data_IF_386467440950
#
_entry.id   IF_386467440950
#
_cell.length_a   1.000
_cell.length_b   1.000
_cell.length_c   1.000
_cell.angle_alpha   90.00
_cell.angle_beta   90.00
_cell.angle_gamma   90.00
#
_symmetry.space_group_name_H-M   'P 1'
#
loop_
_entity.id
_entity.type
_entity.pdbx_description
1 polymer ?
#
# COMPACT_ATOMS: atom_id res chain seq x y z
N UNK A 1 46.61 52.03 10.74
CA UNK A 1 46.39 50.57 9.78
C UNK A 1 45.77 49.76 10.95
N UNK A 2 45.22 49.15 11.04
CA UNK A 2 44.21 48.50 11.52
C UNK A 2 43.34 47.62 11.31
N UNK A 3 43.63 46.83 10.85
CA UNK A 3 42.61 45.45 10.04
C UNK A 3 40.62 46.00 10.12
N UNK A 4 40.18 44.83 9.34
CA UNK A 4 39.43 44.11 9.34
C UNK A 4 38.01 45.17 9.24
N UNK A 5 36.89 44.39 8.21
CA UNK A 5 36.02 43.43 8.02
C UNK A 5 34.98 43.97 6.78
N UNK A 6 35.16 42.77 5.92
CA UNK A 6 34.14 42.40 4.84
C UNK A 6 32.59 42.60 4.82
N UNK A 7 32.16 42.80 3.63
CA UNK A 7 30.78 42.62 3.69
C UNK A 7 30.41 42.45 2.08
N UNK A 8 30.79 41.08 1.28
CA UNK A 8 30.21 40.69 0.04
C UNK A 8 29.16 40.86 0.24
N UNK A 9 27.77 40.92 0.20
CA UNK A 9 26.52 40.31 -0.20
C UNK A 9 26.21 39.44 -1.30
N UNK A 10 26.65 38.18 -0.45
CA UNK A 10 26.23 37.14 -1.65
C UNK A 10 24.81 36.64 -1.32
N UNK A 11 23.59 36.50 -1.85
CA UNK A 11 22.65 36.24 -1.75
C UNK A 11 22.48 34.94 -2.45
N UNK A 12 22.54 34.03 -1.32
CA UNK A 12 22.56 32.64 -1.70
C UNK A 12 20.47 32.35 -1.71
N UNK A 13 20.59 32.13 -3.29
CA UNK A 13 19.57 31.60 -3.75
C UNK A 13 19.25 30.01 -2.76
N UNK A 14 18.20 29.70 -1.72
CA UNK A 14 17.97 28.45 -1.32
C UNK A 14 17.15 27.78 -2.30
N UNK A 15 18.05 26.70 -2.64
CA UNK A 15 18.10 25.46 -3.19
C UNK A 15 16.80 24.62 -2.17
N UNK A 16 15.53 24.57 -3.56
CA UNK A 16 14.66 23.71 -2.57
C UNK A 16 15.24 22.05 -2.27
N UNK A 17 15.03 21.56 -1.65
CA UNK A 17 15.83 20.32 -1.33
C UNK A 17 14.36 19.36 -1.84
N UNK A 18 14.97 19.05 -3.39
CA UNK A 18 14.37 18.05 -4.00
C UNK A 18 14.97 16.95 -2.83
N UNK A 19 13.23 16.62 -2.16
CA UNK A 19 13.13 15.52 -1.27
C UNK A 19 13.29 14.20 -2.50
N UNK A 20 14.74 13.79 -1.92
CA UNK A 20 14.41 12.42 -2.92
C UNK A 20 13.43 11.07 -2.69
N UNK A 21 12.44 11.13 -3.52
CA UNK A 21 11.29 10.04 -3.41
C UNK A 21 12.01 8.62 -3.78
N UNK A 22 12.15 8.13 -1.90
CA UNK A 22 12.80 6.86 -2.16
C UNK A 22 11.60 5.31 -3.31
N UNK A 23 12.43 4.72 -3.73
CA UNK A 23 11.60 4.08 -4.68
C UNK A 23 12.05 2.41 -4.28
N UNK A 24 10.69 2.23 -3.87
CA UNK A 24 11.59 0.40 -3.45
C UNK A 24 10.66 -0.63 -4.08
N UNK A 25 11.74 -1.47 -4.34
CA UNK A 25 11.09 -3.01 -5.45
C UNK A 25 11.36 -4.13 -4.15
N UNK A 26 9.89 -4.75 -4.59
CA UNK A 26 9.43 -5.32 -4.04
C UNK A 26 10.77 -6.50 -3.58
N UNK A 27 10.67 -7.15 -2.49
CA UNK A 27 11.81 -7.93 -2.10
C UNK A 27 11.82 -9.80 -2.93
N UNK A 28 12.62 -10.32 -2.29
CA UNK A 28 12.52 -12.08 -2.91
C UNK A 28 11.64 -12.51 -2.01
N UNK A 29 10.55 -13.08 -2.25
CA UNK A 29 9.85 -13.97 -1.05
C UNK A 29 10.70 -15.39 -1.21
N UNK A 30 10.61 -15.83 0.10
CA UNK A 30 10.91 -17.33 0.55
C UNK A 30 10.43 -18.01 -0.56
N UNK A 31 11.35 -18.77 -0.87
CA UNK A 31 10.76 -20.20 -2.12
C UNK A 31 10.15 -21.18 -0.85
N UNK A 32 9.22 -21.74 -1.45
CA UNK A 32 7.46 -22.46 -1.05
C UNK A 32 8.64 -23.56 -0.53
N UNK A 33 9.40 -24.19 -0.66
CA UNK A 33 10.27 -25.22 -0.17
C UNK A 33 10.22 -25.06 1.33
N UNK A 34 9.18 -25.39 2.18
CA UNK A 34 9.47 -25.75 3.58
C UNK A 34 8.50 -24.45 4.38
N UNK A 35 7.88 -23.87 3.59
CA UNK A 35 6.48 -23.27 4.31
C UNK A 35 5.27 -23.98 3.72
N UNK A 36 4.60 -24.56 5.38
CA UNK A 36 3.66 -24.99 5.34
C UNK A 36 2.24 -24.02 5.42
N UNK A 37 1.59 -24.77 4.42
CA UNK A 37 0.40 -23.47 3.65
C UNK A 37 -0.60 -23.56 5.28
N UNK A 38 -0.95 -22.22 5.50
CA UNK A 38 -2.03 -21.99 6.23
C UNK A 38 -3.00 -21.36 6.06
N UNK A 39 -4.19 -21.53 6.88
CA UNK A 39 -5.32 -21.24 7.03
C UNK A 39 -6.11 -19.89 7.23
N UNK A 40 -6.73 -19.46 6.39
CA UNK A 40 -7.09 -18.06 7.45
C UNK A 40 -7.71 -18.34 8.67
N UNK A 41 -8.45 -19.58 9.29
CA UNK A 41 -8.84 -20.27 10.38
C UNK A 41 -7.68 -20.31 11.36
N UNK A 42 -6.50 -20.90 10.91
CA UNK A 42 -5.46 -20.90 12.47
C UNK A 42 -5.06 -19.55 12.14
N UNK A 43 -5.07 -18.44 11.51
CA UNK A 43 -4.74 -16.94 11.28
C UNK A 43 -4.88 -16.48 12.55
N UNK A 44 -6.59 -16.66 12.60
CA UNK A 44 -7.49 -16.31 13.48
C UNK A 44 -7.18 -16.59 14.57
N UNK A 45 -7.17 -17.63 15.52
CA UNK A 45 -6.77 -18.20 16.31
C UNK A 45 -5.33 -17.99 17.05
N UNK A 46 -4.67 -16.71 16.27
CA UNK A 46 -2.97 -16.39 16.75
C UNK A 46 -3.08 -15.01 17.54
N UNK A 47 -2.54 -15.07 18.55
CA UNK A 47 -2.28 -13.75 19.40
C UNK A 47 -1.47 -12.69 18.72
N UNK A 48 -0.71 -13.17 17.80
CA UNK A 48 0.15 -12.60 16.64
C UNK A 48 0.33 -12.84 15.21
N UNK A 49 0.02 -12.48 14.41
CA UNK A 49 0.66 -12.62 12.84
C UNK A 49 1.43 -12.24 12.59
N UNK A 50 2.79 -12.88 11.93
CA UNK A 50 3.50 -12.53 11.43
C UNK A 50 4.15 -12.39 9.77
N UNK A 51 5.03 -12.12 8.97
CA UNK A 51 5.01 -11.66 7.58
C UNK A 51 4.89 -13.32 7.25
N UNK A 52 5.91 -14.65 7.84
CA UNK A 52 5.94 -15.26 7.53
C UNK A 52 4.58 -16.53 7.49
N UNK A 53 3.29 -16.01 8.21
CA UNK A 53 2.24 -16.40 8.52
C UNK A 53 1.61 -16.43 7.13
N UNK A 54 1.10 -14.87 6.58
CA UNK A 54 0.80 -13.88 5.56
C UNK A 54 1.53 -14.83 3.85
N UNK A 55 2.76 -15.25 4.48
CA UNK A 55 3.48 -15.72 2.76
C UNK A 55 2.91 -16.95 2.81
N UNK A 56 2.09 -17.97 4.13
CA UNK A 56 1.95 -18.87 3.67
C UNK A 56 0.42 -19.13 3.06
N UNK A 57 -0.31 -17.64 2.93
CA UNK A 57 -1.79 -17.93 2.21
C UNK A 57 -1.43 -18.62 1.09
N UNK A 58 -2.90 -19.28 0.74
CA UNK A 58 -3.34 -19.78 -0.79
C UNK A 58 -4.30 -19.56 -1.33
N UNK A 59 -5.22 -18.32 -0.45
CA UNK A 59 -6.39 -17.79 -0.84
C UNK A 59 -6.11 -16.25 -0.47
N UNK A 60 -7.36 -15.54 -0.91
CA UNK A 60 -7.49 -13.87 -0.43
C UNK A 60 -8.13 -14.53 0.45
N UNK A 61 -8.14 -13.80 2.03
CA UNK A 61 -8.86 -14.09 3.21
C UNK A 61 -10.24 -13.44 2.96
N UNK A 62 -11.31 -14.17 3.71
CA UNK A 62 -12.80 -13.54 3.97
C UNK A 62 -13.10 -12.21 4.75
N UNK A 63 -12.29 -12.64 6.33
CA UNK A 63 -12.30 -11.53 6.93
C UNK A 63 -10.93 -10.89 7.24
N UNK A 64 -10.80 -9.53 8.16
CA UNK A 64 -9.92 -8.81 8.60
C UNK A 64 -9.12 -9.54 9.39
N UNK A 65 -8.00 -9.34 9.47
CA UNK A 65 -6.58 -10.34 10.49
C UNK A 65 -6.56 -9.65 11.45
N UNK A 66 -6.77 -8.26 11.64
CA UNK A 66 -6.58 -7.50 12.80
C UNK A 66 -7.27 -6.19 12.76
N UNK A 67 -7.81 -5.82 13.79
CA UNK A 67 -8.76 -4.65 14.20
C UNK A 67 -8.04 -3.61 13.72
N UNK A 68 -8.68 -2.23 13.98
CA UNK A 68 -8.18 -1.01 13.82
C UNK A 68 -7.62 -0.32 14.74
N UNK A 69 -8.23 -0.68 16.17
CA UNK A 69 -7.05 -0.55 17.17
C UNK A 69 -6.11 -0.89 17.13
N UNK A 70 -5.62 -2.16 16.42
CA UNK A 70 -4.33 -2.69 16.18
C UNK A 70 -3.58 -1.73 15.68
N UNK A 71 -3.59 -0.83 15.02
CA UNK A 71 -2.75 0.88 14.33
C UNK A 71 -2.79 1.47 15.40
N UNK A 72 -1.93 1.10 16.52
CA UNK A 72 -1.52 1.43 17.75
C UNK A 72 -0.10 2.66 17.68
N UNK A 73 0.14 3.15 15.96
CA UNK A 73 1.10 4.11 15.65
C UNK A 73 0.53 4.68 14.93
N UNK A 74 -0.80 5.19 14.53
CA UNK A 74 -1.42 5.79 14.07
C UNK A 74 -0.98 6.05 12.72
N UNK A 75 -0.31 5.12 11.77
CA UNK A 75 -0.38 5.31 10.80
C UNK A 75 -1.21 5.13 9.52
N UNK A 76 -1.77 6.56 8.90
CA UNK A 76 -3.05 7.25 7.75
C UNK A 76 -2.31 7.14 6.63
N UNK A 77 -2.77 6.46 5.57
CA UNK A 77 -2.64 6.65 4.29
C UNK A 77 -3.12 7.73 3.79
N UNK A 78 -2.88 8.96 3.10
CA UNK A 78 -3.30 10.01 2.92
C UNK A 78 -3.56 10.25 0.97
N UNK A 79 -2.53 9.47 0.44
CA UNK A 79 -2.45 9.91 -1.16
C UNK A 79 -2.23 8.53 -1.50
N UNK A 80 -2.44 8.04 -2.62
CA UNK A 80 -2.39 6.56 -3.56
C UNK A 80 -2.01 7.43 -5.40
N UNK A 81 -1.16 7.29 -5.74
CA UNK A 81 -1.22 6.89 -7.12
C UNK A 81 -0.84 6.15 -7.61
N UNK A 82 -1.45 5.39 -8.84
CA UNK A 82 -0.55 3.99 -9.79
C UNK A 82 -0.07 5.11 -11.10
N UNK A 83 0.91 5.01 -11.55
CA UNK A 83 1.52 5.34 -12.75
C UNK A 83 1.96 4.15 -13.38
N UNK A 84 1.85 4.37 -15.03
CA UNK A 84 2.57 3.37 -15.62
C UNK A 84 4.32 4.06 -16.04
N UNK A 85 5.32 2.92 -15.26
CA UNK A 85 6.54 3.37 -15.50
C UNK A 85 7.54 3.84 -17.10
N UNK A 86 6.75 3.04 -17.70
CA UNK A 86 6.78 3.09 -19.31
C UNK A 86 6.38 4.68 -20.21
N UNK A 87 5.02 4.86 -19.79
CA UNK A 87 4.28 5.60 -20.54
C UNK A 87 4.63 7.02 -19.68
N UNK A 88 4.44 6.86 -17.95
CA UNK A 88 4.20 7.70 -17.43
C UNK A 88 3.29 8.25 -17.38
N UNK A 89 1.46 7.70 -17.81
CA UNK A 89 0.70 7.54 -17.40
C UNK A 89 0.27 7.76 -15.89
N UNK A 90 -0.43 8.47 -15.79
CA UNK A 90 -1.72 8.23 -14.18
C UNK A 90 -2.65 7.48 -14.44
N UNK A 91 -2.09 6.12 -14.09
CA UNK A 91 -3.42 4.99 -14.24
C UNK A 91 -4.93 5.19 -13.07
N UNK A 92 -4.57 5.59 -11.87
CA UNK A 92 -5.13 5.75 -10.70
C UNK A 92 -4.68 7.11 -9.73
N UNK A 93 -5.39 7.72 -9.44
CA UNK A 93 -4.65 8.27 -8.15
C UNK A 93 -6.28 8.48 -7.23
N UNK A 94 -5.87 8.40 -5.93
CA UNK A 94 -7.07 9.20 -4.90
C UNK A 94 -6.55 9.57 -3.31
N UNK A 95 -6.72 10.95 -2.92
CA UNK A 95 -6.35 11.38 -1.94
C UNK A 95 -7.68 11.78 -0.78
N UNK A 96 -7.58 11.48 0.17
CA UNK A 96 -8.15 11.47 1.41
C UNK A 96 -8.41 13.35 1.20
N UNK A 97 -9.73 13.86 1.82
CA UNK A 97 -9.58 15.18 1.79
C UNK A 97 -8.88 15.70 3.25
N UNK A 98 -8.41 17.03 3.26
CA UNK A 98 -7.57 17.81 4.24
C UNK A 98 -8.63 17.19 5.51
N UNK A 99 -8.38 17.03 6.64
CA UNK A 99 -8.57 16.90 7.76
C UNK A 99 -10.13 18.58 8.05
N UNK A 100 -8.96 19.60 7.64
CA UNK A 100 -10.14 20.66 7.64
C UNK A 100 -11.73 20.48 7.34
N UNK A 101 -11.75 19.96 6.22
CA UNK A 101 -12.83 19.76 5.77
C UNK A 101 -14.14 18.64 6.19
N UNK A 102 -13.65 17.97 7.03
CA UNK A 102 -14.23 16.95 8.15
C UNK A 102 -15.18 17.57 9.38
N UNK A 103 -14.36 19.12 9.41
CA UNK A 103 -15.96 19.35 10.86
C UNK A 103 -16.63 20.14 10.35
N UNK A 104 -16.94 20.09 9.12
CA UNK A 104 -18.68 20.66 8.96
C UNK A 104 -19.87 20.04 8.83
N UNK A 105 -20.08 18.63 9.04
CA UNK A 105 -20.86 17.65 8.76
C UNK A 105 -21.31 16.35 10.50
N UNK A 106 -21.48 17.29 11.24
CA UNK A 106 -21.19 16.38 12.68
C UNK A 106 -23.09 17.10 12.80
N UNK A 107 -24.13 16.95 12.13
CA UNK A 107 -25.24 16.51 12.79
C UNK A 107 -26.12 15.59 12.18
N UNK A 108 -25.80 14.26 12.25
CA UNK A 108 -26.33 12.82 11.91
C UNK A 108 -26.34 12.17 13.02
N UNK A 109 -27.24 12.01 13.79
CA UNK A 109 -27.41 11.06 14.91
C UNK A 109 -27.99 9.83 14.44
N UNK A 110 -27.74 8.80 13.84
CA UNK A 110 -27.93 7.71 13.54
C UNK A 110 -27.07 6.78 12.16
N UNK A 111 -26.01 6.36 12.66
CA UNK A 111 -25.45 5.03 11.56
C UNK A 111 -24.55 4.45 12.19
N UNK A 112 -24.17 3.61 12.69
CA UNK A 112 -22.88 2.64 12.84
C UNK A 112 -22.15 2.72 11.26
N UNK A 113 -20.87 3.78 11.87
CA UNK A 113 -20.12 4.21 11.09
C UNK A 113 -19.19 2.96 10.91
N UNK A 114 -19.47 2.05 9.31
CA UNK A 114 -18.71 0.47 9.56
C UNK A 114 -17.49 0.56 10.14
N UNK A 115 -16.74 0.76 11.27
CA UNK A 115 -15.26 0.55 11.48
C UNK A 115 -14.37 -0.05 10.23
N UNK A 116 -14.83 -0.55 9.24
CA UNK A 116 -14.37 -0.89 7.74
C UNK A 116 -14.10 -0.13 6.75
N UNK A 117 -14.63 1.23 6.89
CA UNK A 117 -15.17 2.42 5.92
C UNK A 117 -13.78 3.07 5.04
N UNK A 118 -12.45 2.39 4.83
CA UNK A 118 -11.79 2.89 4.49
C UNK A 118 -10.39 1.96 4.22
N UNK A 119 -10.55 0.73 4.34
CA UNK A 119 -9.95 -0.72 4.85
C UNK A 119 -9.84 -1.74 3.08
N UNK A 120 -11.08 -1.02 2.42
CA UNK A 120 -11.15 -1.83 1.70
C UNK A 120 -11.71 -0.56 -0.14
N UNK A 121 -11.31 -1.24 -0.98
CA UNK A 121 -11.01 -0.09 -2.06
C UNK A 121 -11.30 -1.56 -3.29
N UNK A 122 -12.34 -0.45 -4.15
CA UNK A 122 -12.83 -1.27 -5.69
C UNK A 122 -12.12 -0.86 -6.71
N UNK A 123 -10.77 -1.16 -7.24
CA UNK A 123 -10.57 -0.53 -8.49
C UNK A 123 -11.51 -0.80 -9.97
N UNK A 124 -11.10 -0.27 -10.57
CA UNK A 124 -11.93 -0.40 -12.07
C UNK A 124 -10.86 -0.11 -13.24
N UNK A 125 -10.17 -0.93 -14.01
CA UNK A 125 -9.27 -0.80 -14.75
C UNK A 125 -9.86 -0.92 -16.25
N UNK A 126 -9.15 -0.93 -17.34
CA UNK A 126 -8.94 -1.17 -18.26
C UNK A 126 -8.27 -2.54 -18.73
N UNK A 127 -8.57 -3.32 -19.58
CA UNK A 127 -7.61 -4.22 -19.57
C UNK A 127 -6.09 -4.65 -20.50
N UNK A 128 -5.77 -3.09 -20.53
CA UNK A 128 -4.72 -2.83 -21.14
C UNK A 128 -3.70 -2.89 -19.76
N UNK A 129 -4.20 -2.61 -18.99
CA UNK A 129 -3.74 -2.92 -17.57
C UNK A 129 -3.12 -3.64 -16.63
N UNK A 130 -3.82 -5.40 -17.65
CA UNK A 130 -3.00 -6.30 -17.23
C UNK A 130 -1.82 -6.74 -18.14
N UNK A 131 -1.58 -5.84 -19.08
CA UNK A 131 -0.66 -5.93 -20.12
C UNK A 131 0.34 -5.24 -19.91
N UNK A 132 0.50 -4.29 -18.76
CA UNK A 132 2.14 -3.34 -18.19
C UNK A 132 2.84 -3.99 -17.66
N UNK A 133 4.15 -4.33 -17.86
CA UNK A 133 5.17 -4.27 -17.40
C UNK A 133 5.69 -4.39 -15.71
N UNK A 134 5.70 -2.76 -15.84
CA UNK A 134 5.97 -2.32 -14.26
C UNK A 134 5.22 -0.75 -14.28
N UNK A 135 4.53 -1.00 -13.03
CA UNK A 135 3.75 0.55 -12.36
C UNK A 135 4.66 1.09 -11.23
N UNK A 136 4.24 1.94 -10.96
CA UNK A 136 5.10 2.97 -9.56
C UNK A 136 3.72 3.08 -9.14
N UNK A 137 3.66 2.88 -7.49
CA UNK A 137 2.42 3.34 -6.67
C UNK A 137 3.05 4.29 -6.07
N UNK A 138 3.29 6.10 -6.16
CA UNK A 138 3.43 6.52 -4.63
C UNK A 138 2.29 6.51 -3.80
N UNK A 139 3.15 6.34 -2.73
CA UNK A 139 1.84 6.48 -1.52
C UNK A 139 2.97 7.45 -0.26
N UNK A 140 1.62 8.11 -0.06
CA UNK A 140 1.70 9.23 0.84
C UNK A 140 1.14 8.65 2.23
N UNK A 141 1.67 9.09 3.52
CA UNK A 141 0.82 8.58 4.77
C UNK A 141 1.68 9.13 6.19
N UNK A 142 1.08 9.46 7.04
CA UNK A 142 1.48 9.97 8.07
C UNK A 142 1.38 9.27 9.55
N UNK A 143 2.75 8.96 10.37
CA UNK A 143 2.66 8.84 11.44
C UNK A 143 2.48 9.34 12.92
N UNK A 144 1.70 8.97 13.54
CA UNK A 144 1.63 8.68 15.09
C UNK A 144 3.24 9.52 15.61
N UNK A 145 3.08 9.88 17.09
CA UNK A 145 3.77 9.83 18.08
C UNK A 145 4.78 8.52 18.38
N UNK A 146 4.69 6.97 18.33
CA UNK A 146 5.45 6.35 18.05
C UNK A 146 6.21 6.35 17.18
N UNK A 147 7.74 6.01 17.08
CA UNK A 147 8.57 5.77 16.20
C UNK A 147 8.07 4.07 15.84
N UNK A 148 8.49 4.11 14.06
CA UNK A 148 7.91 2.59 13.72
C UNK A 148 9.33 2.07 12.52
N UNK A 149 9.48 1.04 13.65
CA UNK A 149 10.99 0.42 13.23
C UNK A 149 10.35 -0.52 12.53
N UNK A 150 11.32 -1.11 11.22
CA UNK A 150 10.97 -2.35 10.39
C UNK A 150 9.22 -2.03 9.60
N UNK A 151 8.77 -1.03 9.38
CA UNK A 151 7.45 -1.04 8.63
C UNK A 151 7.43 -1.84 7.16
N UNK A 152 6.69 -2.58 7.18
CA UNK A 152 7.20 -3.45 6.23
C UNK A 152 5.29 -3.62 5.59
N UNK A 153 5.18 -4.03 3.96
CA UNK A 153 4.28 -4.62 3.83
C UNK A 153 4.05 -5.88 2.55
N UNK A 154 3.43 -6.70 2.76
CA UNK A 154 3.08 -7.60 2.09
C UNK A 154 1.76 -8.01 1.27
N UNK A 155 1.77 -7.54 -0.09
CA UNK A 155 0.64 -7.68 -0.56
C UNK A 155 0.77 -8.65 -1.50
N UNK A 156 -0.89 -9.51 -1.95
CA UNK A 156 -0.88 -10.81 -2.45
C UNK A 156 -1.90 -10.65 -3.36
N UNK A 157 -1.72 -10.97 -4.37
CA UNK A 157 -2.71 -10.65 -5.15
C UNK A 157 -3.69 -12.36 -5.96
N UNK A 158 -4.39 -12.19 -5.70
CA UNK A 158 -5.57 -13.76 -5.87
C UNK A 158 -6.37 -13.48 -7.20
N UNK A 159 -6.41 -14.21 -8.17
CA UNK A 159 -7.62 -14.25 -8.92
C UNK A 159 -8.05 -15.84 -8.55
N UNK A 160 -9.48 -15.67 -7.98
CA UNK A 160 -10.43 -16.54 -7.62
C UNK A 160 -9.59 -17.11 -6.15
N UNK A 161 -9.17 -18.74 -6.29
CA UNK A 161 -8.38 -19.37 -5.56
C UNK A 161 -6.73 -19.32 -5.74
N UNK A 162 -6.49 -18.56 -7.12
CA UNK A 162 -4.83 -18.91 -7.70
C UNK A 162 -4.24 -17.59 -7.19
N UNK A 163 -2.96 -17.71 -6.40
CA UNK A 163 -2.04 -16.70 -6.25
C UNK A 163 -1.44 -16.29 -7.19
N UNK A 164 -1.22 -15.06 -8.18
CA UNK A 164 -1.20 -14.64 -9.40
C UNK A 164 0.48 -13.45 -8.65
N UNK A 165 0.91 -12.99 -7.59
CA UNK A 165 1.34 -12.26 -7.17
C UNK A 165 1.64 -12.04 -6.03
N UNK A 166 2.68 -12.27 -5.18
CA UNK A 166 2.91 -11.47 -3.41
C UNK A 166 3.99 -10.47 -3.86
N UNK A 167 3.79 -9.16 -3.08
CA UNK A 167 4.82 -7.67 -3.52
C UNK A 167 4.94 -7.95 -2.03
N UNK A 168 6.24 -7.78 -1.71
CA UNK A 168 6.82 -6.97 -0.35
C UNK A 168 7.95 -6.04 -0.23
N UNK A 169 7.62 -5.18 0.40
CA UNK A 169 8.09 -4.04 -0.07
C UNK A 169 8.35 -3.61 1.96
N UNK A 170 9.66 -3.38 2.01
CA UNK A 170 10.01 -2.60 2.95
C UNK A 170 10.43 -1.16 3.17
N UNK A 171 9.31 -0.45 4.07
CA UNK A 171 9.44 1.17 4.38
C UNK A 171 10.80 1.34 5.10
N UNK A 172 11.25 0.69 6.21
CA UNK A 172 12.20 0.44 6.87
C UNK A 172 11.93 1.43 8.67
N UNK A 173 12.42 2.43 8.38
CA UNK A 173 12.54 3.32 10.17
C UNK A 173 11.04 4.52 9.43
N UNK A 174 9.83 4.42 10.08
CA UNK A 174 9.52 5.70 9.80
C UNK A 174 9.43 6.82 11.14
N UNK A 175 9.87 8.67 10.32
CA UNK A 175 9.82 9.75 11.91
C UNK A 175 8.75 9.93 12.49
N UNK A 176 8.61 9.36 13.55
CA UNK A 176 7.46 10.22 14.34
C UNK A 176 6.98 11.48 13.90
N UNK A 177 5.19 11.82 14.04
CA UNK A 177 5.02 12.90 13.59
C UNK A 177 5.53 13.47 12.46
N UNK A 178 5.86 12.48 11.24
CA UNK A 178 6.22 13.11 10.64
C UNK A 178 5.37 12.42 9.22
N UNK A 179 4.88 13.84 7.76
CA UNK A 179 4.32 12.66 6.71
C UNK A 179 5.36 12.13 5.98
N UNK A 180 5.09 10.87 5.52
CA UNK A 180 6.14 10.11 4.55
C UNK A 180 5.81 9.77 2.99
N UNK A 181 6.57 9.90 2.05
CA UNK A 181 6.27 9.51 0.65
C UNK A 181 7.25 8.44 0.03
N UNK A 182 6.63 7.13 0.02
CA UNK A 182 7.38 6.33 -0.92
C UNK A 182 6.48 5.56 -2.28
N UNK A 183 7.47 5.19 -3.31
CA UNK A 183 7.24 4.85 -4.03
C UNK A 183 7.58 3.50 -4.31
N UNK A 184 6.58 2.27 -4.66
CA UNK A 184 6.48 0.68 -4.55
C UNK A 184 6.68 0.53 -6.16
N UNK A 185 7.67 0.29 -7.02
CA UNK A 185 7.96 -0.85 -7.91
C UNK A 185 7.39 -1.85 -7.96
N UNK A 186 6.23 -2.08 -8.99
CA UNK A 186 5.79 -3.19 -8.96
C UNK A 186 6.13 -4.06 -10.40
N UNK A 187 6.75 -5.14 -10.47
CA UNK A 187 7.03 -5.96 -11.79
C UNK A 187 6.15 -6.75 -11.36
N UNK A 188 5.19 -6.85 -12.73
CA UNK A 188 4.06 -7.80 -12.93
C UNK A 188 4.08 -8.74 -13.37
N UNK A 189 3.58 -10.14 -12.76
CA UNK A 189 3.91 -11.25 -13.63
C UNK A 189 3.60 -11.33 -15.08
N UNK A 190 3.93 -12.04 -15.94
CA UNK A 190 3.50 -12.45 -17.89
C UNK A 190 2.11 -13.76 -17.19
N UNK A 191 1.60 -12.77 -17.64
CA UNK A 191 -0.02 -13.57 -17.77
C UNK A 191 -0.48 -14.17 -18.93
N UNK A 192 -0.33 -15.30 -19.23
CA UNK A 192 -1.11 -15.83 -20.14
C UNK A 192 -2.41 -15.27 -20.80
N UNK A 193 -2.70 -14.95 -22.18
CA UNK A 193 -3.80 -14.20 -22.99
C UNK A 193 -5.46 -15.06 -22.21
N UNK A 194 -5.26 -15.91 -22.00
CA UNK A 194 -6.60 -16.92 -21.68
C UNK A 194 -6.79 -16.45 -19.98
N UNK A 195 -5.81 -15.93 -19.08
CA UNK A 195 -5.73 -15.52 -17.90
C UNK A 195 -6.10 -14.20 -18.11
N UNK A 196 -5.83 -13.87 -18.94
CA UNK A 196 -6.09 -12.30 -18.98
C UNK A 196 -7.70 -11.99 -19.34
N UNK A 197 -8.28 -12.80 -20.59
CA UNK A 197 -9.75 -12.72 -20.39
C UNK A 197 -10.02 -13.34 -19.81
N UNK A 198 -10.20 -14.11 -19.20
CA UNK A 198 -10.68 -14.96 -17.84
C UNK A 198 -11.26 -13.75 -16.41
N UNK A 199 -10.01 -12.70 -16.16
CA UNK A 199 -9.73 -11.67 -15.50
C UNK A 199 -10.60 -10.78 -15.92
N UNK A 200 -11.09 -10.13 -17.40
CA UNK A 200 -11.58 -9.03 -17.84
C UNK A 200 -12.84 -9.88 -18.04
N UNK A 201 -13.53 -10.65 -18.14
CA UNK A 201 -14.65 -11.10 -17.86
C UNK A 201 -15.34 -11.73 -16.83
N UNK A 202 -14.70 -11.87 -15.53
CA UNK A 202 -14.93 -11.96 -14.34
C UNK A 202 -14.70 -10.71 -13.40
N UNK A 203 -15.27 -9.37 -13.49
CA UNK A 203 -14.89 -8.54 -12.61
C UNK A 203 -14.80 -8.94 -11.14
N UNK A 204 -14.05 -8.41 -10.46
CA UNK A 204 -13.99 -8.61 -8.98
C UNK A 204 -14.03 -9.74 -8.59
N UNK A 205 -13.74 -11.42 -9.29
CA UNK A 205 -12.85 -12.47 -8.84
C UNK A 205 -10.86 -12.34 -8.69
N UNK A 206 -10.93 -11.25 -9.00
CA UNK A 206 -9.16 -10.86 -8.54
C UNK A 206 -9.39 -9.60 -7.39
N UNK A 207 -8.66 -10.70 -6.36
CA UNK A 207 -8.64 -9.84 -4.82
C UNK A 207 -7.17 -9.56 -4.72
N UNK A 208 -7.08 -8.76 -3.62
CA UNK A 208 -5.74 -8.51 -2.76
C UNK A 208 -6.00 -8.29 -1.48
N UNK A 209 -5.10 -8.73 -0.46
CA UNK A 209 -4.61 -8.43 0.84
C UNK A 209 -3.41 -7.62 1.21
N UNK A 210 -3.68 -6.74 1.35
CA UNK A 210 -2.22 -5.80 1.82
C UNK A 210 -1.97 -5.62 3.35
N UNK A 211 -1.31 -6.72 3.95
CA UNK A 211 -1.05 -6.43 5.33
C UNK A 211 0.14 -5.95 5.73
N UNK A 212 0.32 -5.69 6.99
CA UNK A 212 1.73 -4.01 7.07
C UNK A 212 1.68 -4.63 8.62
N UNK A 213 3.24 -4.51 8.59
CA UNK A 213 3.96 -4.44 9.76
C UNK A 213 4.48 -3.84 10.26
N UNK A 214 4.29 -3.84 11.89
CA UNK A 214 5.67 -2.72 12.50
C UNK A 214 6.38 -4.30 13.14
N UNK A 215 7.65 -4.25 13.41
CA UNK A 215 8.23 -5.49 14.06
C UNK A 215 8.31 -6.77 14.02
N UNK A 216 7.77 -6.90 12.30
CA UNK A 216 7.04 -8.15 12.85
C UNK A 216 5.33 -8.88 13.00
N UNK A 217 4.87 -8.00 13.51
CA UNK A 217 3.57 -7.86 13.90
C UNK A 217 2.70 -7.42 13.03
N UNK A 218 1.28 -7.78 12.68
CA UNK A 218 0.40 -7.10 12.02
C UNK A 218 -0.19 -5.70 12.73
N UNK A 219 -0.25 -5.03 12.23
CA UNK A 219 -0.93 -3.65 12.80
C UNK A 219 -1.87 -3.55 11.06
N UNK A 220 -2.04 -3.82 10.68
CA UNK A 220 -3.18 -2.97 9.62
C UNK A 220 -3.11 -4.37 8.75
N UNK A 221 -4.64 -4.40 7.98
CA UNK A 221 -5.09 -5.25 7.02
C UNK A 221 -5.78 -4.38 6.01
N UNK A 222 -5.35 -4.37 4.94
CA UNK A 222 -6.29 -3.74 3.70
C UNK A 222 -6.70 -4.63 2.59
N UNK A 223 -7.93 -4.40 2.36
CA UNK A 223 -8.82 -5.47 0.86
C UNK A 223 -8.97 -4.51 -0.44
N UNK A 224 -8.67 -5.47 -1.55
CA UNK A 224 -8.94 -4.50 -2.87
C UNK A 224 -9.47 -5.83 -3.75
N UNK A 225 -10.44 -5.64 -4.74
CA UNK A 225 -11.01 -6.23 -5.46
C UNK A 225 -10.76 -5.09 -6.88
N UNK A 226 -11.20 -6.36 -8.08
CA UNK A 226 -10.35 -5.31 -9.31
C UNK A 226 -11.26 -5.34 -10.34
N UNK A 227 -11.67 -4.88 -11.23
CA UNK A 227 -12.47 -5.20 -12.52
C UNK A 227 -11.42 -4.61 -13.63
N UNK A 228 -11.64 -5.11 -14.61
CA UNK A 228 -11.02 -5.21 -15.71
C UNK A 228 -11.33 -4.62 -17.38
N UNK A 229 -12.32 -4.42 -17.10
CA UNK A 229 -13.54 -4.47 -18.26
C UNK A 229 -14.01 -2.84 -18.07
N UNK A 230 -13.35 -1.94 -17.73
CA UNK A 230 -13.07 -0.55 -18.06
C UNK A 230 -13.12 -0.29 -19.19
N UNK A 231 -13.78 1.10 -19.54
CA UNK A 231 -13.94 1.95 -20.92
C UNK A 231 -14.43 1.00 -22.17
N UNK A 232 -15.87 0.05 -22.13
CA UNK A 232 -16.17 -1.13 -22.74
C UNK A 232 -17.38 0.09 -22.57
#
# INVERSE_FOLDING_TARGET
>A
MSDSDNRADGTELKKEGGSVLNRMKSRRNPEPEGLTPITEAELLQKDCISPLNVLCLQTATESYLCKPEDNIYNIDFTRFKIRDMETGTVLFEIAKPPASELEEDNDDENGEMDSSSGRFVRYQFTPAFLRLRTVGATVEFTVGDKPVSSFRMIERHYFRERLLKSFDFDFGFCIPNSRNTCEHIYEFPQLSEDIIQEMVVNPYDTRSDSFYFVDSRLIMHNKADYAYNGGQ
#
